data_IF_657493367968
#
_entry.id   IF_657493367968
#
_cell.length_a   1.000
_cell.length_b   1.000
_cell.length_c   1.000
_cell.angle_alpha   90.00
_cell.angle_beta   90.00
_cell.angle_gamma   90.00
#
_symmetry.space_group_name_H-M   'P 1'
#
loop_
_entity.id
_entity.type
_entity.pdbx_description
1 polymer ?
#
# COMPACT_ATOMS: atom_id res chain seq x y z
N UNK A 1 -9.21 -0.82 -0.86
CA UNK A 1 -8.21 -0.07 -1.24
C UNK A 1 -6.69 -0.67 -0.90
N UNK A 2 -5.49 -0.97 -1.39
CA UNK A 2 -4.53 -1.30 -1.11
C UNK A 2 -3.20 -0.18 -1.14
N UNK A 3 -2.73 -0.21 -0.13
CA UNK A 3 -1.44 0.41 0.17
C UNK A 3 -0.53 0.58 -0.93
N UNK A 4 -0.35 -0.88 -1.19
CA UNK A 4 0.30 -0.99 -2.13
C UNK A 4 0.76 -0.25 -3.55
N UNK A 5 -0.58 0.42 -3.96
CA UNK A 5 -0.90 1.11 -5.29
C UNK A 5 -0.06 2.51 -5.24
N UNK A 6 0.39 2.58 -3.81
CA UNK A 6 1.52 3.82 -3.75
C UNK A 6 2.27 3.89 -3.45
N UNK A 7 3.20 2.76 -3.85
CA UNK A 7 4.72 2.59 -4.48
C UNK A 7 5.25 3.40 -5.16
N UNK A 8 6.46 4.22 -4.65
CA UNK A 8 7.02 4.85 -5.65
C UNK A 8 7.11 4.28 -7.07
N UNK A 9 7.33 4.80 -8.84
CA UNK A 9 7.41 4.19 -9.40
C UNK A 9 9.56 3.92 -9.79
N UNK A 10 9.58 3.02 -10.14
CA UNK A 10 11.64 2.49 -10.44
C UNK A 10 12.42 3.80 -10.61
N UNK A 11 11.45 4.23 -11.62
CA UNK A 11 12.40 5.58 -12.33
C UNK A 11 12.80 6.45 -11.07
N UNK A 12 11.62 7.27 -10.89
CA UNK A 12 12.17 7.56 -8.67
C UNK A 12 13.09 7.11 -7.79
N UNK A 13 12.49 5.51 -7.57
CA UNK A 13 13.31 4.83 -6.52
C UNK A 13 14.92 5.01 -7.02
N UNK A 14 15.19 5.23 -8.27
CA UNK A 14 16.69 5.08 -8.76
C UNK A 14 17.13 6.03 -8.70
N UNK A 15 16.32 7.38 -8.63
CA UNK A 15 16.97 8.82 -8.75
C UNK A 15 17.14 9.03 -7.53
N UNK A 16 16.65 8.05 -6.44
CA UNK A 16 16.35 8.64 -4.84
C UNK A 16 17.72 7.53 -4.11
N UNK A 17 18.22 6.78 -4.78
CA UNK A 17 18.53 5.73 -4.66
C UNK A 17 18.22 4.24 -4.06
N UNK A 18 16.80 4.03 -3.69
CA UNK A 18 16.20 3.10 -3.00
C UNK A 18 15.19 1.72 -3.60
N UNK A 19 15.80 1.86 -5.19
CA UNK A 19 15.22 0.53 -5.70
C UNK A 19 15.49 -0.47 -5.20
N UNK A 20 17.10 -0.71 -4.15
CA UNK A 20 17.36 -1.96 -3.99
C UNK A 20 16.34 -1.86 -2.63
N UNK A 21 15.87 -1.59 -2.01
CA UNK A 21 15.25 -1.65 -0.79
C UNK A 21 13.63 -1.06 -0.98
N UNK A 22 12.72 -1.80 -2.12
CA UNK A 22 11.77 -1.26 -2.68
C UNK A 22 10.68 -2.13 -1.78
N UNK A 23 9.44 -1.72 -1.45
CA UNK A 23 8.64 -2.27 -0.08
C UNK A 23 9.09 -1.95 1.15
N UNK A 24 10.18 -1.05 1.11
CA UNK A 24 10.44 -0.16 2.58
C UNK A 24 9.46 0.89 2.93
N UNK A 25 9.34 1.28 4.08
CA UNK A 25 8.42 2.29 4.26
C UNK A 25 8.64 3.28 3.60
N UNK A 26 10.12 3.95 3.58
CA UNK A 26 10.68 5.01 2.37
C UNK A 26 10.33 5.04 0.72
N UNK A 27 9.81 3.92 0.27
CA UNK A 27 9.74 3.47 -1.09
C UNK A 27 8.36 3.69 -1.20
N UNK A 28 7.57 4.14 -0.40
CA UNK A 28 5.65 4.98 -0.84
C UNK A 28 5.55 6.10 -0.67
N UNK A 29 4.60 6.54 -1.91
CA UNK A 29 3.92 7.86 -1.27
C UNK A 29 2.93 7.98 -0.02
N UNK A 30 3.38 8.26 0.98
CA UNK A 30 2.88 8.47 2.24
C UNK A 30 1.83 9.74 1.99
N UNK A 31 2.42 10.79 1.54
CA UNK A 31 1.74 11.76 1.12
C UNK A 31 0.36 11.69 0.50
N UNK A 32 0.29 11.06 -1.05
CA UNK A 32 -0.56 10.82 -1.73
C UNK A 32 -1.54 10.05 -1.16
N UNK A 33 -0.98 8.70 -0.44
CA UNK A 33 -1.89 7.97 0.26
C UNK A 33 -2.49 8.33 1.42
N UNK A 34 -2.13 9.66 2.10
CA UNK A 34 -2.96 9.99 3.14
C UNK A 34 -4.25 10.98 2.48
N UNK A 35 -3.68 11.82 1.46
CA UNK A 35 -4.26 12.58 0.42
C UNK A 35 -5.58 11.65 0.23
N UNK A 36 -5.76 10.27 -0.47
CA UNK A 36 -6.53 10.08 -0.63
C UNK A 36 -7.63 9.07 -0.04
N UNK A 37 -6.62 8.84 1.35
CA UNK A 37 -8.06 8.60 2.29
C UNK A 37 -8.79 9.88 2.73
N UNK A 38 -8.11 10.85 2.74
CA UNK A 38 -9.13 12.18 3.36
C UNK A 38 -10.24 12.31 1.83
N UNK A 39 -9.45 12.02 0.97
CA UNK A 39 -10.75 12.12 -0.06
C UNK A 39 -12.03 10.91 -0.26
N UNK A 40 -12.13 9.45 0.11
CA UNK A 40 -12.76 8.61 0.45
C UNK A 40 -13.55 8.96 1.19
N UNK A 41 -13.41 9.95 2.63
CA UNK A 41 -13.89 10.88 3.59
C UNK A 41 -15.05 11.31 2.99
N UNK A 42 -15.07 12.16 1.97
CA UNK A 42 -15.63 13.30 1.31
C UNK A 42 -17.20 13.03 0.61
N UNK A 43 -16.85 11.49 0.80
CA UNK A 43 -18.22 10.94 -0.32
C UNK A 43 -18.60 11.15 -1.19
N UNK A 44 -17.64 11.04 -2.60
CA UNK A 44 -17.35 11.02 -3.73
C UNK A 44 -16.64 10.44 -4.67
N UNK A 45 -17.04 9.98 -5.90
CA UNK A 45 -16.33 8.81 -6.72
C UNK A 45 -14.53 9.57 -6.47
N UNK A 46 -13.76 8.10 -6.18
CA UNK A 46 -12.40 8.36 -6.13
C UNK A 46 -11.76 7.11 -6.85
N UNK A 47 -10.48 7.42 -7.87
CA UNK A 47 -9.74 6.81 -8.41
C UNK A 47 -8.69 6.59 -8.12
N UNK A 48 -8.66 5.52 -7.90
CA UNK A 48 -7.10 4.32 -6.45
C UNK A 48 -6.06 3.96 -7.62
N UNK A 49 -4.89 4.24 -7.73
CA UNK A 49 -3.88 3.38 -8.11
C UNK A 49 -3.97 2.07 -7.84
N UNK A 50 -3.04 0.90 -8.13
CA UNK A 50 -3.47 -0.45 -7.91
C UNK A 50 -1.80 -0.50 -8.60
N UNK A 51 -1.21 -1.95 -7.94
CA UNK A 51 -0.02 -2.39 -7.90
C UNK A 51 0.20 -3.36 -9.21
N UNK A 52 0.78 -3.56 -9.85
CA UNK A 52 0.89 -4.68 -11.01
C UNK A 52 2.28 -5.52 -10.98
N UNK A 53 1.81 -6.22 -10.16
CA UNK A 53 3.32 -7.17 -9.68
C UNK A 53 3.72 -7.92 -11.16
N UNK A 54 3.11 -8.62 -11.99
CA UNK A 54 3.72 -9.14 -12.94
C UNK A 54 4.43 -7.86 -14.05
N UNK A 55 4.24 -7.14 -13.77
CA UNK A 55 4.63 -5.76 -14.56
C UNK A 55 5.59 -5.05 -13.79
N UNK A 56 5.78 -5.17 -12.03
CA UNK A 56 6.58 -4.46 -10.98
C UNK A 56 6.63 -2.85 -10.94
N UNK A 57 5.28 -2.10 -11.43
CA UNK A 57 4.71 -1.29 -11.44
C UNK A 57 3.58 -0.84 -10.79
N UNK A 58 3.53 0.62 -10.56
CA UNK A 58 1.96 0.98 -10.42
C UNK A 58 1.29 1.59 -11.16
N UNK A 59 0.04 1.41 -11.69
CA UNK A 59 -1.01 1.82 -12.62
C UNK A 59 -2.00 3.06 -11.78
N UNK A 60 -1.93 4.20 -12.41
CA UNK A 60 -2.41 5.18 -11.95
C UNK A 60 -3.91 5.11 -12.25
N UNK A 61 -4.77 5.54 -11.85
CA UNK A 61 -6.59 5.77 -11.85
C UNK A 61 -7.00 4.02 -12.24
N UNK A 62 -6.55 2.85 -11.63
CA UNK A 62 -6.81 1.42 -11.66
C UNK A 62 -8.25 0.89 -11.98
N UNK A 63 -8.96 1.69 -10.61
CA UNK A 63 -10.27 1.09 -10.32
C UNK A 63 -11.12 2.80 -9.51
N UNK A 64 -12.24 2.60 -9.56
CA UNK A 64 -12.83 3.67 -9.09
C UNK A 64 -13.56 3.33 -7.59
N UNK A 65 -13.44 4.08 -6.89
CA UNK A 65 -14.31 3.51 -5.28
C UNK A 65 -15.72 4.43 -5.58
N UNK A 66 -16.56 4.12 -5.92
CA UNK A 66 -18.07 4.88 -6.01
C UNK A 66 -18.50 5.83 -4.61
N UNK A 67 -19.31 6.89 -4.57
CA UNK A 67 -19.59 7.39 -3.42
C UNK A 67 -20.86 6.53 -2.68
N UNK A 68 -21.08 5.73 -3.11
CA UNK A 68 -22.20 5.14 -2.51
C UNK A 68 -21.73 4.13 -1.33
N UNK A 69 -20.24 3.62 -0.87
CA UNK A 69 -20.11 2.96 -0.12
C UNK A 69 -19.79 3.65 1.24
N UNK A 70 -20.20 3.27 2.58
CA UNK A 70 -20.40 3.33 3.57
C UNK A 70 -19.32 2.90 4.44
N UNK A 71 -18.60 1.73 3.74
CA UNK A 71 -17.45 1.37 4.98
C UNK A 71 -16.16 1.35 3.43
N UNK A 72 -14.75 1.72 4.00
CA UNK A 72 -13.98 1.32 2.83
C UNK A 72 -12.48 0.50 3.70
N UNK A 73 -12.50 -0.58 3.59
CA UNK A 73 -11.15 -1.29 3.69
C UNK A 73 -10.01 -0.86 2.95
N UNK A 74 -9.15 -0.71 3.72
CA UNK A 74 -7.64 -0.55 3.69
C UNK A 74 -6.78 -1.74 4.04
N UNK A 75 -6.17 -1.74 3.13
CA UNK A 75 -4.77 -2.76 3.81
C UNK A 75 -3.24 -2.69 3.49
N UNK A 76 -2.49 -2.65 3.84
CA UNK A 76 -1.27 -2.65 3.92
C UNK A 76 0.04 -3.04 5.27
N UNK A 77 1.17 -3.28 4.62
CA UNK A 77 2.12 -3.24 5.76
C UNK A 77 2.58 -2.22 6.69
N UNK A 78 1.93 -1.25 6.44
CA UNK A 78 2.41 -0.09 7.41
C UNK A 78 1.93 0.91 7.85
N UNK A 79 0.12 0.33 7.70
CA UNK A 79 -0.93 1.58 7.89
C UNK A 79 -0.68 1.92 9.82
N UNK A 80 -0.59 1.28 10.58
CA UNK A 80 -0.01 0.93 12.21
C UNK A 80 1.62 1.23 12.13
N UNK A 81 2.25 1.65 11.84
CA UNK A 81 3.45 1.76 12.00
C UNK A 81 3.86 3.00 13.12
N UNK A 82 4.15 2.62 14.15
CA UNK A 82 4.86 4.11 15.09
C UNK A 82 6.15 4.17 14.65
N UNK A 83 6.36 5.13 13.39
CA UNK A 83 6.88 6.28 12.97
C UNK A 83 6.63 7.61 12.92
N UNK A 84 7.60 8.59 12.87
CA UNK A 84 6.66 10.29 12.76
C UNK A 84 5.64 10.23 11.79
N UNK A 85 6.19 9.68 10.62
CA UNK A 85 5.29 10.12 9.41
C UNK A 85 4.04 9.20 9.19
N UNK A 86 4.65 8.09 9.94
CA UNK A 86 3.34 7.22 9.29
C UNK A 86 2.20 7.38 10.41
N UNK A 87 2.82 7.29 11.95
CA UNK A 87 1.77 7.81 13.19
C UNK A 87 0.51 8.46 13.03
N UNK A 88 1.18 10.00 11.85
CA UNK A 88 -0.11 10.47 11.41
C UNK A 88 -1.01 10.43 10.52
N UNK A 89 -1.19 8.71 10.17
CA UNK A 89 -2.33 7.99 9.63
C UNK A 89 -3.12 7.53 10.87
N UNK A 90 -2.98 7.79 11.99
CA UNK A 90 -3.56 7.07 13.36
C UNK A 90 -5.06 7.96 13.08
N UNK A 91 -4.59 9.36 13.00
CA UNK A 91 -6.32 9.83 12.73
C UNK A 91 -7.05 9.82 12.11
N UNK A 92 -6.43 8.80 10.87
CA UNK A 92 -7.59 8.58 9.74
C UNK A 92 -8.51 7.47 9.92
N UNK A 93 -8.33 6.64 10.80
CA UNK A 93 -8.70 5.35 10.79
C UNK A 93 -9.92 5.64 12.35
N UNK A 94 -11.32 5.15 11.44
CA UNK A 94 -12.23 5.02 12.40
C UNK A 94 -11.84 3.38 13.14
N UNK A 95 -11.64 2.21 12.62
CA UNK A 95 -11.41 1.32 13.08
C UNK A 95 -9.79 0.42 12.99
N UNK A 96 -9.30 -0.13 13.41
CA UNK A 96 -8.12 -0.78 12.90
C UNK A 96 -7.58 -2.34 13.09
N UNK A 97 -7.41 -3.30 12.72
CA UNK A 97 -7.18 -4.39 12.50
C UNK A 97 -5.36 -4.91 12.64
N UNK A 98 -4.72 -5.45 13.11
CA UNK A 98 -3.55 -5.85 13.32
C UNK A 98 -3.30 -7.38 13.09
N UNK A 99 -2.50 -8.13 12.19
CA UNK A 99 -2.96 -9.01 11.73
C UNK A 99 -1.73 -9.70 11.95
N UNK A 100 -1.30 -10.55 13.29
CA UNK A 100 0.03 -11.37 13.93
C UNK A 100 0.01 -12.49 13.73
N UNK A 101 1.07 -13.52 12.95
CA UNK A 101 1.43 -14.70 12.33
C UNK A 101 2.89 -14.70 12.89
N UNK A 102 3.31 -16.33 13.16
CA UNK A 102 4.64 -16.51 13.26
C UNK A 102 5.33 -16.31 12.07
N UNK A 103 6.38 -16.29 12.47
CA UNK A 103 7.59 -15.77 11.34
C UNK A 103 7.70 -17.11 10.38
N UNK A 104 7.51 -18.25 10.94
CA UNK A 104 8.07 -19.25 10.20
C UNK A 104 6.61 -19.06 9.00
N UNK A 105 5.60 -18.87 9.56
CA UNK A 105 4.42 -18.97 8.80
C UNK A 105 4.48 -18.17 7.50
N UNK A 106 5.09 -16.47 7.95
CA UNK A 106 5.50 -15.60 6.91
C UNK A 106 6.55 -15.80 6.18
N UNK A 107 8.03 -16.93 6.32
CA UNK A 107 8.28 -17.31 5.54
C UNK A 107 8.25 -18.08 4.75
N UNK A 108 7.12 -19.22 5.18
CA UNK A 108 6.61 -20.11 4.26
C UNK A 108 5.61 -19.67 3.12
N UNK A 109 4.70 -18.82 3.45
CA UNK A 109 3.87 -17.90 2.75
C UNK A 109 4.94 -17.14 1.41
N UNK A 110 5.66 -16.42 2.18
CA UNK A 110 6.67 -15.65 1.11
C UNK A 110 7.18 -16.37 0.08
N UNK A 111 7.62 -17.76 0.75
CA UNK A 111 8.39 -18.62 -0.39
C UNK A 111 8.19 -19.24 -1.41
N UNK A 112 6.26 -19.40 -1.19
CA UNK A 112 5.42 -20.32 -1.88
C UNK A 112 4.89 -19.04 -3.10
N UNK A 113 4.86 -17.85 -2.42
CA UNK A 113 4.59 -16.77 -3.75
C UNK A 113 5.37 -16.55 -4.87
N UNK A 114 7.19 -16.65 -4.18
CA UNK A 114 8.23 -16.96 -4.94
C UNK A 114 8.29 -17.67 -6.32
N UNK A 115 7.57 -18.83 -5.56
CA UNK A 115 7.62 -20.27 -6.20
C UNK A 115 6.38 -19.91 -7.14
N UNK A 116 5.90 -19.57 -7.11
CA UNK A 116 4.34 -19.57 -7.38
C UNK A 116 4.58 -18.62 -9.14
N UNK A 117 5.10 -17.62 -8.75
CA UNK A 117 5.74 -16.19 -9.61
C UNK A 117 6.93 -16.53 -10.60
N UNK A 118 7.09 -17.43 -10.16
CA UNK A 118 8.31 -18.17 -10.84
C UNK A 118 9.96 -17.81 -10.90
N UNK A 119 10.25 -17.58 -9.88
CA UNK A 119 11.47 -16.17 -8.72
C UNK A 119 11.91 -17.67 -8.19
N UNK A 120 12.88 -18.06 -8.10
CA UNK A 120 14.01 -18.75 -8.18
C UNK A 120 14.97 -18.12 -6.82
#
# INVERSE_FOLDING_TARGET
>A
MAMDGFHLPNNILIQKKLLHVKGAPETFDLDGFSHMINRLGEKREVYVPAFDRANDQTINCAYSIPDYHDIVIIEGNYLLLNEPKWSALDELWDFAIFIEISIEEVERRATERWITAGLS
#
